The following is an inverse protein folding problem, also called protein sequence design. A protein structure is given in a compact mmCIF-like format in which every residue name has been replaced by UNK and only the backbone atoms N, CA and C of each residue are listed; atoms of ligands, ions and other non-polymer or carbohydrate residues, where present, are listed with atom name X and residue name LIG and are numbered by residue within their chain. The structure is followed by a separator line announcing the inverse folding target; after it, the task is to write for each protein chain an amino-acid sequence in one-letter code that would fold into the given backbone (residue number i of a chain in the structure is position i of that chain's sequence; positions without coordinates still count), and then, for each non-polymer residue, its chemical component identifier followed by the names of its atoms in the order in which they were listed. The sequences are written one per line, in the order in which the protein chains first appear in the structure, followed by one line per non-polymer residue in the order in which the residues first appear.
data_IF_398749259301
#
_entry.id   IF_398749259301
#
_cell.length_a   1.000
_cell.length_b   1.000
_cell.length_c   1.000
_cell.angle_alpha   90.00
_cell.angle_beta   90.00
_cell.angle_gamma   90.00
#
_symmetry.space_group_name_H-M   'P 1'
#
loop_
_entity.id
_entity.type
_entity.pdbx_description
1 polymer ?
#
# COMPACT_ATOMS: atom_id res chain seq x y z
N UNK A 1 -1.52 10.34 10.05
CA UNK A 1 -2.12 11.45 9.84
C UNK A 1 -3.03 10.69 9.54
N UNK A 2 -4.63 10.66 10.18
CA UNK A 2 -5.62 10.41 9.38
C UNK A 2 -6.40 11.13 8.70
N UNK A 3 -6.68 11.26 7.57
CA UNK A 3 -7.80 12.53 6.70
C UNK A 3 -9.17 11.86 7.19
N UNK A 4 -10.15 12.74 8.05
CA UNK A 4 -11.46 12.30 8.02
C UNK A 4 -12.00 13.13 6.98
N UNK A 5 -13.22 11.93 6.35
CA UNK A 5 -14.30 12.31 5.74
C UNK A 5 -15.57 12.71 5.85
N UNK A 6 -15.92 13.60 5.59
CA UNK A 6 -17.49 14.04 6.45
C UNK A 6 -18.65 12.80 5.06
N UNK A 7 -19.18 12.23 6.20
CA UNK A 7 -20.06 11.02 6.15
C UNK A 7 -21.51 10.65 6.22
N UNK A 8 -22.40 10.22 5.81
CA UNK A 8 -23.94 10.13 6.53
C UNK A 8 -24.46 9.31 6.51
N UNK A 9 -25.01 8.69 7.24
CA UNK A 9 -25.99 7.53 7.91
C UNK A 9 -27.19 7.74 6.91
N UNK A 10 -27.69 6.35 6.23
CA UNK A 10 -28.82 6.70 5.00
C UNK A 10 -30.19 6.99 5.89
N UNK A 11 -29.99 7.07 7.31
CA UNK A 11 -31.40 7.42 8.32
C UNK A 11 -31.20 8.77 8.25
N UNK A 12 -30.15 10.06 7.76
CA UNK A 12 -29.69 11.29 7.95
C UNK A 12 -29.65 11.78 7.12
N UNK A 13 -29.63 10.58 5.87
CA UNK A 13 -29.81 11.51 4.57
C UNK A 13 -31.22 12.10 4.06
N UNK A 14 -31.42 12.98 3.85
CA UNK A 14 -32.99 13.55 2.75
C UNK A 14 -32.71 13.26 1.64
N UNK A 15 -33.28 12.22 0.65
CA UNK A 15 -33.14 12.58 -0.82
C UNK A 15 -33.76 13.46 -1.66
N UNK A 16 -34.46 14.07 -0.75
CA UNK A 16 -35.46 15.29 -1.21
C UNK A 16 -34.47 16.66 -1.67
N UNK A 17 -33.97 16.76 -0.44
CA UNK A 17 -32.93 18.03 -0.21
C UNK A 17 -31.30 17.98 -0.78
N UNK A 18 -30.91 16.44 -0.88
CA UNK A 18 -29.44 15.80 -1.22
C UNK A 18 -28.47 16.13 0.24
N UNK A 19 -28.79 16.86 1.28
CA UNK A 19 -28.49 17.28 2.81
C UNK A 19 -28.64 16.37 3.94
N UNK A 20 -27.44 16.57 4.37
CA UNK A 20 -27.17 15.51 5.57
C UNK A 20 -27.21 15.91 6.62
N UNK A 21 -28.20 15.43 7.81
CA UNK A 21 -28.84 16.29 9.09
C UNK A 21 -27.49 16.79 10.05
N UNK A 22 -26.83 14.98 10.01
CA UNK A 22 -25.90 14.66 10.77
C UNK A 22 -24.60 14.35 10.51
N UNK A 23 -23.62 15.25 9.60
CA UNK A 23 -22.74 14.81 9.33
C UNK A 23 -21.50 13.74 10.54
N UNK A 24 -20.98 12.60 10.11
CA UNK A 24 -20.33 11.82 10.54
C UNK A 24 -19.03 11.57 9.89
N UNK A 25 -17.70 12.21 11.05
CA UNK A 25 -16.71 11.72 10.66
C UNK A 25 -16.18 10.60 10.42
N UNK A 26 -15.98 9.65 9.24
CA UNK A 26 -15.10 8.66 9.47
C UNK A 26 -13.91 8.64 8.65
N UNK A 27 -12.72 7.63 9.57
CA UNK A 27 -11.79 7.67 8.56
C UNK A 27 -11.71 7.37 7.36
N UNK A 28 -10.71 8.19 6.42
CA UNK A 28 -10.69 8.14 4.96
C UNK A 28 -10.44 6.50 4.75
N UNK A 29 -11.16 5.73 3.56
CA UNK A 29 -11.01 4.24 3.34
C UNK A 29 -9.70 4.50 2.57
N UNK A 30 -8.53 3.93 2.95
CA UNK A 30 -7.12 3.91 2.46
C UNK A 30 -7.39 2.98 0.47
N UNK A 31 -7.42 3.31 -0.54
CA UNK A 31 -7.61 2.64 -1.46
C UNK A 31 -6.65 1.52 -1.46
N UNK A 32 -5.24 1.48 -0.66
CA UNK A 32 -4.71 0.31 -0.66
C UNK A 32 -5.03 -0.69 0.94
N UNK A 33 -4.71 -1.78 1.27
CA UNK A 33 -5.17 -2.67 2.40
C UNK A 33 -3.82 -2.27 2.92
N UNK A 34 -4.52 -1.95 4.49
CA UNK A 34 -3.23 -2.19 5.29
C UNK A 34 -2.14 -3.33 5.19
N UNK A 35 -0.80 -3.16 4.82
CA UNK A 35 0.41 -3.61 4.76
C UNK A 35 0.91 -3.96 5.93
N UNK A 36 0.79 -5.35 6.54
CA UNK A 36 1.59 -5.64 7.93
C UNK A 36 3.53 -5.35 7.70
N UNK A 37 4.31 -5.21 8.40
CA UNK A 37 5.42 -4.91 8.49
C UNK A 37 5.66 -6.21 8.00
N UNK A 38 5.08 -6.94 8.11
CA UNK A 38 5.65 -9.01 7.82
C UNK A 38 5.39 -9.30 6.60
N UNK A 39 3.99 -8.55 6.09
CA UNK A 39 4.09 -8.79 4.24
C UNK A 39 5.27 -7.63 3.63
N UNK A 40 5.32 -6.23 3.84
CA UNK A 40 6.55 -5.31 3.15
C UNK A 40 7.67 -6.09 3.38
N UNK A 41 7.98 -6.86 4.51
CA UNK A 41 9.60 -7.31 4.43
C UNK A 41 10.04 -8.51 3.52
N UNK A 42 8.44 -8.87 3.56
CA UNK A 42 8.50 -10.53 2.74
C UNK A 42 8.78 -10.04 1.21
N UNK A 43 7.95 -9.48 0.52
CA UNK A 43 8.33 -8.27 -0.83
C UNK A 43 9.57 -7.75 -0.82
N UNK A 44 9.92 -7.03 0.28
CA UNK A 44 11.49 -6.52 0.16
C UNK A 44 12.22 -7.59 -0.10
N UNK A 45 12.64 -8.61 1.00
CA UNK A 45 13.43 -9.77 0.77
C UNK A 45 13.49 -10.57 -0.53
N UNK A 46 12.70 -10.99 -1.11
CA UNK A 46 11.86 -11.48 -2.17
C UNK A 46 12.78 -10.33 -3.39
N UNK A 47 12.46 -9.23 -3.52
CA UNK A 47 13.39 -8.45 -4.07
C UNK A 47 14.70 -8.50 -4.28
N UNK A 48 15.58 -8.18 -3.36
CA UNK A 48 16.88 -8.27 -2.69
C UNK A 48 17.50 -9.79 -3.19
N UNK A 49 17.16 -10.45 -3.06
CA UNK A 49 17.56 -11.94 -3.56
C UNK A 49 17.43 -11.98 -5.13
N UNK A 50 16.60 -11.05 -5.91
CA UNK A 50 16.69 -11.25 -7.09
C UNK A 50 17.87 -10.53 -7.82
N UNK A 51 18.19 -9.27 -6.92
CA UNK A 51 19.40 -8.30 -7.15
C UNK A 51 20.60 -9.43 -7.17
N UNK A 52 20.69 -9.87 -5.77
CA UNK A 52 21.97 -10.52 -5.76
C UNK A 52 21.98 -11.68 -6.59
N UNK A 53 21.27 -12.43 -6.51
CA UNK A 53 21.96 -13.67 -7.73
C UNK A 53 21.85 -13.13 -9.08
N UNK A 54 21.60 -12.35 -9.44
CA UNK A 54 22.04 -11.33 -10.52
C UNK A 54 23.22 -10.98 -10.27
N UNK A 55 24.04 -10.37 -9.14
CA UNK A 55 25.26 -9.56 -9.08
C UNK A 55 25.92 -10.94 -8.93
N UNK A 56 25.52 -11.85 -8.37
CA UNK A 56 26.75 -13.09 -8.39
C UNK A 56 26.91 -13.59 -9.64
N UNK A 57 25.95 -13.41 -10.59
CA UNK A 57 26.15 -14.29 -12.16
C UNK A 57 27.34 -13.13 -12.49
N UNK A 58 26.92 -11.89 -12.46
CA UNK A 58 27.97 -11.30 -13.30
C UNK A 58 29.04 -11.22 -12.60
N UNK A 59 29.33 -11.25 -11.52
CA UNK A 59 30.87 -11.68 -10.53
C UNK A 59 31.49 -12.18 -11.32
N UNK A 60 30.96 -13.69 -11.06
CA UNK A 60 31.09 -14.97 -11.94
C UNK A 60 31.89 -15.14 -13.34
N UNK A 61 30.84 -13.94 -14.14
CA UNK A 61 31.34 -14.15 -16.30
C UNK A 61 32.29 -12.84 -15.55
N UNK A 62 32.47 -11.97 -14.79
CA UNK A 62 34.01 -11.42 -14.68
C UNK A 62 35.14 -11.82 -14.53
N UNK A 63 34.97 -12.42 -13.56
CA UNK A 63 35.73 -13.87 -13.14
C UNK A 63 36.44 -14.69 -14.12
N UNK A 64 35.48 -15.13 -14.77
CA UNK A 64 35.71 -16.27 -15.84
C UNK A 64 36.58 -15.58 -17.02
N UNK A 65 35.96 -14.35 -17.61
CA UNK A 65 36.70 -13.04 -18.56
C UNK A 65 37.92 -13.20 -18.37
N UNK A 66 38.68 -13.01 -17.22
CA UNK A 66 39.50 -12.11 -16.91
C UNK A 66 40.56 -13.70 -16.73
N UNK A 67 40.75 -14.42 -17.19
CA UNK A 67 41.06 -15.99 -17.10
C UNK A 67 41.60 -16.19 -18.66
#
# INVERSE_FOLDING_TARGET
MAVFVPACLERDFDAQTGTCSAPIWIPQPSLLPGLTVADAQSIGQAIVLLWAVAFVFRLIRKVIQRS
#
